data_IF_302856496102
#
_entry.id   IF_302856496102
#
_cell.length_a   1.000
_cell.length_b   1.000
_cell.length_c   1.000
_cell.angle_alpha   90.00
_cell.angle_beta   90.00
_cell.angle_gamma   90.00
#
_symmetry.space_group_name_H-M   'P 1'
#
loop_
_entity.id
_entity.type
_entity.pdbx_description
1 polymer ?
#
# COMPACT_ATOMS: atom_id res chain seq x y z
N UNK A 1 31.08 1.27 -32.39
CA UNK A 1 29.48 1.18 -32.28
C UNK A 1 29.48 2.27 -31.08
N UNK A 2 29.01 3.35 -31.31
CA UNK A 2 28.94 5.05 -30.53
C UNK A 2 28.17 4.50 -29.59
N UNK A 3 27.85 5.43 -28.16
CA UNK A 3 27.11 5.16 -26.97
C UNK A 3 25.65 5.66 -27.27
N UNK A 4 25.28 4.64 -26.65
CA UNK A 4 23.38 5.16 -26.73
C UNK A 4 23.23 5.13 -24.92
N UNK A 5 23.20 6.58 -24.72
CA UNK A 5 22.42 7.02 -23.16
C UNK A 5 23.04 6.27 -22.21
N UNK A 6 24.02 7.45 -21.62
CA UNK A 6 24.19 7.54 -20.18
C UNK A 6 23.62 8.87 -19.26
N UNK A 7 22.32 8.76 -19.66
CA UNK A 7 21.53 9.64 -19.35
C UNK A 7 21.64 9.31 -17.78
N UNK A 8 22.42 10.42 -16.75
CA UNK A 8 22.06 10.50 -15.70
C UNK A 8 20.63 10.25 -14.66
N UNK A 9 21.05 8.44 -14.19
CA UNK A 9 19.88 8.45 -13.21
C UNK A 9 19.47 9.23 -12.66
N UNK A 10 17.72 9.47 -12.51
CA UNK A 10 17.59 10.34 -11.55
C UNK A 10 17.90 10.15 -10.29
N UNK A 11 18.05 11.19 -9.41
CA UNK A 11 18.56 10.87 -7.85
C UNK A 11 17.36 10.36 -7.31
N UNK A 12 17.68 9.05 -6.32
CA UNK A 12 16.44 8.03 -5.94
C UNK A 12 15.93 8.73 -4.59
N UNK A 13 16.54 9.98 -4.25
CA UNK A 13 15.67 11.25 -2.80
C UNK A 13 14.18 11.24 -4.21
N UNK A 14 14.28 11.74 -5.46
CA UNK A 14 13.16 11.78 -5.86
C UNK A 14 12.08 10.87 -6.24
N UNK A 15 12.14 9.57 -5.93
CA UNK A 15 11.49 8.54 -5.55
C UNK A 15 10.66 8.17 -4.63
N UNK A 16 9.38 8.33 -4.97
CA UNK A 16 8.06 7.49 -4.33
C UNK A 16 7.54 6.52 -4.70
N UNK A 17 8.09 5.43 -3.51
CA UNK A 17 7.14 3.98 -3.84
C UNK A 17 6.16 3.94 -3.02
N UNK A 18 4.95 3.62 -3.55
CA UNK A 18 3.32 3.24 -3.35
C UNK A 18 3.05 2.11 -2.33
N UNK A 19 3.47 1.82 -1.20
CA UNK A 19 2.53 0.55 -1.30
C UNK A 19 1.40 0.62 -0.52
N UNK A 20 0.90 -1.27 -0.47
CA UNK A 20 0.07 -1.58 0.49
C UNK A 20 -0.92 -2.74 -0.32
N UNK A 21 -1.90 -3.56 0.96
CA UNK A 21 -2.81 -4.55 0.07
C UNK A 21 -3.29 -4.30 -0.98
N UNK A 22 -2.95 -5.29 -2.34
CA UNK A 22 -3.80 -5.21 -3.52
C UNK A 22 -5.22 -5.08 -2.51
N UNK A 23 -5.93 -4.06 -3.51
CA UNK A 23 -7.78 -3.04 -3.08
C UNK A 23 -7.75 -2.58 -1.85
N UNK A 24 -6.36 -2.28 -0.98
CA UNK A 24 -6.41 -1.02 -0.08
C UNK A 24 -6.25 0.45 -0.81
N UNK A 25 -6.19 0.55 -1.85
CA UNK A 25 -6.08 2.25 -2.89
C UNK A 25 -5.38 2.71 -2.94
N UNK A 26 -4.05 1.51 -3.40
CA UNK A 26 -2.97 2.06 -3.91
C UNK A 26 -2.76 2.69 -5.34
N UNK A 27 -3.99 2.08 -6.08
CA UNK A 27 -4.31 2.35 -7.24
C UNK A 27 -4.89 3.99 -7.23
N UNK A 28 -6.14 4.42 -7.03
CA UNK A 28 -6.30 5.92 -7.01
C UNK A 28 -5.50 6.40 -6.37
N UNK A 29 -5.00 6.32 -4.93
CA UNK A 29 -3.76 7.33 -4.65
C UNK A 29 -2.99 8.02 -5.56
N UNK A 30 -2.46 6.81 -6.26
CA UNK A 30 -0.78 7.04 -7.20
C UNK A 30 -1.27 7.92 -8.45
N UNK A 31 -2.85 7.41 -8.70
CA UNK A 31 -3.27 8.17 -9.86
C UNK A 31 -3.91 9.93 -9.17
N UNK A 32 -3.97 10.25 -8.25
CA UNK A 32 -4.37 11.61 -7.09
C UNK A 32 -3.18 12.04 -7.13
N UNK A 33 -1.92 11.89 -6.84
CA UNK A 33 -0.30 12.02 -7.07
C UNK A 33 0.06 11.93 -8.37
N UNK A 34 -0.08 11.37 -9.19
CA UNK A 34 0.32 11.61 -10.91
C UNK A 34 -0.41 12.71 -11.46
N UNK A 35 -1.64 13.03 -10.90
CA UNK A 35 -2.47 14.06 -11.54
C UNK A 35 -1.77 15.52 -11.39
N UNK A 36 -0.85 15.58 -10.05
CA UNK A 36 0.04 16.83 -9.63
C UNK A 36 0.94 17.00 -11.03
N UNK A 37 1.22 18.60 -11.47
CA UNK A 37 2.37 18.51 -11.72
C UNK A 37 3.38 18.27 -11.93
N UNK A 38 4.20 18.52 -10.72
CA UNK A 38 5.16 18.58 -10.03
C UNK A 38 5.65 16.53 -9.80
N UNK A 39 5.08 15.66 -10.24
CA UNK A 39 5.27 14.37 -10.03
C UNK A 39 4.80 13.54 -11.08
N UNK A 40 5.55 12.72 -11.99
CA UNK A 40 5.60 11.63 -12.87
C UNK A 40 4.94 9.96 -12.15
N UNK A 41 3.82 9.55 -12.52
CA UNK A 41 3.58 8.12 -12.10
C UNK A 41 4.28 7.19 -13.69
N UNK A 42 4.06 6.03 -12.98
CA UNK A 42 4.51 5.25 -14.23
C UNK A 42 3.01 5.07 -15.44
N UNK A 43 3.05 4.93 -16.60
CA UNK A 43 2.42 5.37 -17.44
C UNK A 43 2.46 4.54 -18.47
N UNK A 44 1.31 3.75 -19.46
CA UNK A 44 1.60 3.48 -20.78
C UNK A 44 2.37 1.78 -20.65
N UNK A 45 2.63 1.51 -19.54
CA UNK A 45 3.31 0.28 -19.27
C UNK A 45 3.32 -0.91 -19.72
N UNK A 46 1.86 -1.08 -20.30
CA UNK A 46 1.67 -2.73 -20.92
C UNK A 46 1.73 -3.32 -19.95
N UNK A 47 1.94 -3.60 -18.74
CA UNK A 47 1.77 -4.44 -17.59
C UNK A 47 0.58 -4.13 -16.45
N UNK A 48 0.42 -4.93 -15.46
CA UNK A 48 -0.84 -4.83 -14.65
C UNK A 48 -0.84 -3.25 -14.14
N UNK A 49 -2.25 -2.54 -14.36
CA UNK A 49 -2.15 -1.79 -13.27
C UNK A 49 -0.65 -0.67 -13.45
N UNK A 50 -0.17 -0.65 -14.59
CA UNK A 50 1.60 -0.16 -14.09
C UNK A 50 2.05 -0.03 -12.97
N UNK A 51 2.27 -1.41 -12.49
CA UNK A 51 2.94 -1.50 -10.99
C UNK A 51 4.03 -2.24 -11.61
N UNK A 52 5.75 -1.22 -11.14
CA UNK A 52 6.68 -1.28 -11.26
C UNK A 52 7.90 -2.72 -10.60
N UNK A 53 7.16 -3.47 -9.93
CA UNK A 53 7.39 -4.84 -9.86
C UNK A 53 7.67 -5.28 -10.90
N UNK A 54 6.22 -5.18 -12.09
CA UNK A 54 6.61 -6.13 -12.96
C UNK A 54 7.81 -5.33 -14.63
N UNK A 55 7.77 -4.44 -14.14
CA UNK A 55 8.66 -3.84 -14.86
C UNK A 55 10.59 -4.11 -15.01
N UNK A 56 11.16 -4.50 -13.86
CA UNK A 56 12.09 -4.54 -12.82
C UNK A 56 12.67 -6.08 -13.08
N UNK A 57 13.90 -6.53 -12.51
CA UNK A 57 14.51 -7.74 -12.64
C UNK A 57 15.42 -7.67 -10.99
N UNK A 58 15.11 -6.98 -10.54
CA UNK A 58 15.36 -6.77 -9.11
C UNK A 58 15.62 -7.74 -8.08
N UNK A 59 14.12 -8.18 -8.16
CA UNK A 59 13.09 -9.11 -7.01
C UNK A 59 12.30 -9.37 -7.24
N UNK A 60 11.65 -10.43 -6.84
CA UNK A 60 10.47 -11.25 -7.22
C UNK A 60 9.16 -10.74 -7.42
N UNK A 61 8.37 -11.14 -8.44
CA UNK A 61 6.80 -10.11 -7.97
C UNK A 61 6.35 -10.87 -6.76
N UNK A 62 5.06 -10.41 -6.66
CA UNK A 62 4.06 -10.54 -5.64
C UNK A 62 3.69 -11.99 -6.05
N UNK A 63 3.16 -12.17 -7.23
CA UNK A 63 3.19 -13.69 -8.30
C UNK A 63 3.86 -14.61 -7.53
N UNK A 64 5.19 -14.61 -7.86
CA UNK A 64 6.34 -15.73 -7.22
C UNK A 64 5.82 -16.16 -5.69
N UNK A 65 5.44 -15.44 -4.48
CA UNK A 65 5.09 -15.61 -3.35
C UNK A 65 3.65 -15.87 -3.31
N UNK A 66 3.16 -16.04 -4.06
CA UNK A 66 1.66 -16.74 -4.25
C UNK A 66 0.41 -15.50 -4.38
N UNK A 67 1.05 -14.58 -4.70
CA UNK A 67 0.13 -13.33 -4.89
C UNK A 67 -0.74 -12.57 -4.23
N UNK A 68 -1.87 -11.37 -4.84
CA UNK A 68 -2.76 -10.86 -3.73
C UNK A 68 -3.63 -11.75 -3.19
N UNK A 69 -3.66 -11.99 -1.57
CA UNK A 69 -4.04 -12.61 -0.77
C UNK A 69 -3.01 -13.52 0.24
N UNK A 70 -1.71 -13.59 -0.56
CA UNK A 70 -0.86 -14.83 0.07
C UNK A 70 0.88 -13.86 0.57
N UNK A 71 0.60 -13.08 -0.85
CA UNK A 71 2.74 -13.04 -0.66
C UNK A 71 2.83 -12.60 0.69
N UNK A 72 2.52 -11.86 1.79
CA UNK A 72 2.87 -11.58 2.42
C UNK A 72 3.16 -12.63 3.70
N UNK A 73 2.98 -13.75 3.51
CA UNK A 73 3.27 -15.13 4.19
C UNK A 73 4.42 -15.60 3.62
N UNK A 74 5.04 -15.78 2.68
CA UNK A 74 6.24 -15.98 1.95
C UNK A 74 7.33 -14.86 3.12
N UNK A 75 8.15 -15.84 3.97
CA UNK A 75 9.31 -14.79 4.48
C UNK A 75 10.18 -14.29 3.13
N UNK A 76 10.44 -14.42 2.13
CA UNK A 76 11.12 -14.39 1.13
C UNK A 76 10.71 -12.91 0.20
N UNK A 77 9.36 -12.61 0.48
CA UNK A 77 8.62 -11.69 0.30
C UNK A 77 8.74 -10.16 1.26
N UNK A 78 9.71 -10.66 2.19
CA UNK A 78 9.81 -9.60 3.25
C UNK A 78 11.40 -9.24 2.92
N UNK A 79 11.51 -8.38 2.32
CA UNK A 79 13.49 -7.72 2.16
C UNK A 79 13.28 -6.23 2.90
N UNK A 80 14.82 -6.72 3.45
CA UNK A 80 15.41 -5.47 4.33
C UNK A 80 16.59 -5.51 3.73
N UNK A 81 17.30 -4.39 3.74
CA UNK A 81 18.83 -4.07 3.44
C UNK A 81 19.78 -5.36 3.96
N UNK A 82 19.37 -6.50 4.86
CA UNK A 82 19.85 -7.63 4.79
C UNK A 82 20.31 -8.78 3.44
N UNK A 83 19.01 -8.35 2.50
CA UNK A 83 18.68 -9.40 1.71
C UNK A 83 20.29 -9.51 0.27
N UNK A 84 20.52 -10.58 0.43
CA UNK A 84 21.45 -10.55 -0.62
C UNK A 84 21.11 -10.18 -2.39
N UNK A 85 19.55 -9.56 -2.93
CA UNK A 85 19.37 -9.12 -3.55
C UNK A 85 19.78 -7.34 -3.58
N UNK A 86 20.09 -6.82 -2.27
CA UNK A 86 20.88 -5.77 -2.28
C UNK A 86 22.11 -5.06 -2.67
N UNK A 87 21.86 -5.61 -4.06
CA UNK A 87 23.33 -5.15 -4.56
C UNK A 87 23.64 -3.79 -5.35
N UNK A 88 25.29 -3.51 -5.11
CA UNK A 88 25.42 -2.13 -5.22
C UNK A 88 24.71 -1.36 -6.69
N UNK A 89 24.31 -2.51 -7.75
CA UNK A 89 23.50 -2.09 -9.01
C UNK A 89 22.05 -2.42 -8.92
N UNK A 90 21.51 -2.81 -7.50
CA UNK A 90 20.03 -2.78 -8.04
C UNK A 90 19.26 -1.78 -8.09
N UNK A 91 19.47 -0.31 -7.09
CA UNK A 91 19.24 0.64 -7.47
C UNK A 91 19.31 1.32 -8.92
N UNK A 92 19.98 1.32 -9.30
CA UNK A 92 20.84 1.55 -10.55
C UNK A 92 20.06 0.78 -11.65
N UNK A 93 19.55 -0.60 -11.38
CA UNK A 93 18.73 -1.54 -12.52
C UNK A 93 17.14 -1.07 -12.00
N UNK A 94 16.84 -0.38 -10.72
CA UNK A 94 15.26 -0.48 -10.47
C UNK A 94 15.34 0.76 -11.53
N UNK A 95 15.71 2.07 -11.37
CA UNK A 95 15.47 3.29 -11.87
C UNK A 95 15.56 2.98 -13.56
N UNK A 96 16.54 1.93 -14.21
CA UNK A 96 17.12 2.03 -15.35
C UNK A 96 15.48 1.39 -16.01
N UNK A 97 14.81 0.37 -14.87
CA UNK A 97 13.35 -0.37 -15.30
C UNK A 97 12.23 0.67 -15.49
N UNK A 98 12.39 1.68 -14.45
CA UNK A 98 11.11 2.88 -14.71
C UNK A 98 11.12 4.13 -15.94
N UNK A 99 12.36 4.56 -15.44
CA UNK A 99 12.82 5.77 -16.42
C UNK A 99 12.18 6.11 -17.92
N UNK A 100 11.87 4.84 -18.38
CA UNK A 100 11.23 4.76 -19.75
C UNK A 100 10.20 4.91 -19.94
N UNK A 101 9.10 5.15 -18.87
CA UNK A 101 7.84 5.22 -18.14
C UNK A 101 7.47 6.64 -17.28
N UNK A 102 8.71 7.30 -17.01
CA UNK A 102 8.39 8.74 -16.30
C UNK A 102 8.51 9.90 -17.38
N UNK A 103 7.98 10.90 -16.82
CA UNK A 103 8.79 12.42 -17.48
C UNK A 103 9.84 12.63 -16.38
N UNK A 104 11.20 12.57 -16.69
CA UNK A 104 12.12 12.66 -15.93
C UNK A 104 12.42 14.26 -15.22
N UNK A 105 11.67 15.10 -16.09
CA UNK A 105 11.27 16.35 -15.74
C UNK A 105 11.22 17.01 -14.48
N UNK A 106 9.93 15.83 -14.00
CA UNK A 106 9.13 16.61 -13.00
C UNK A 106 10.09 16.05 -11.37
N UNK A 107 9.82 16.83 -10.81
CA UNK A 107 11.16 16.56 -9.28
C UNK A 107 10.64 15.45 -8.68
N UNK A 108 9.09 14.62 -8.30
CA UNK A 108 9.03 13.75 -7.91
C UNK A 108 8.34 12.69 -8.96
N UNK A 109 8.95 11.53 -8.43
CA UNK A 109 9.00 9.59 -9.49
C UNK A 109 7.68 8.70 -8.63
N UNK A 110 6.93 8.72 -9.11
CA UNK A 110 5.92 7.82 -8.43
C UNK A 110 5.74 6.29 -9.08
N UNK A 111 6.24 5.45 -8.31
CA UNK A 111 6.50 3.83 -8.25
C UNK A 111 5.01 3.34 -7.18
N UNK A 112 4.42 2.36 -8.05
CA UNK A 112 3.24 1.61 -7.13
C UNK A 112 3.28 0.22 -7.59
N UNK A 113 4.15 0.04 -6.21
CA UNK A 113 3.46 -1.84 -6.13
C UNK A 113 2.68 -2.14 -4.84
N UNK A 114 1.87 -2.90 -5.16
CA UNK A 114 1.48 -2.72 -3.91
C UNK A 114 2.59 -3.60 -2.51
N UNK A 115 3.16 -4.79 -2.84
CA UNK A 115 4.24 -5.36 -2.40
C UNK A 115 5.23 -4.77 -1.83
N UNK A 116 5.28 -3.54 -2.02
CA UNK A 116 6.29 -2.46 -1.38
C UNK A 116 6.56 -2.00 -0.04
N UNK A 117 5.55 -2.79 0.33
CA UNK A 117 5.39 -1.86 1.88
C UNK A 117 5.67 -3.07 2.88
N UNK A 118 6.53 -4.44 2.15
CA UNK A 118 7.29 -5.66 3.19
C UNK A 118 8.76 -4.92 2.58
N UNK A 119 9.07 -4.48 1.73
CA UNK A 119 10.12 -3.92 1.03
C UNK A 119 10.99 -2.52 1.37
N UNK A 120 9.97 -1.51 2.44
CA UNK A 120 10.58 -0.64 2.63
C UNK A 120 12.14 -0.08 3.34
N UNK A 121 12.67 -1.35 4.30
CA UNK A 121 14.08 -1.50 4.49
C UNK A 121 15.37 -1.63 3.27
N UNK A 122 14.46 -2.77 2.29
CA UNK A 122 15.31 -3.11 1.20
C UNK A 122 15.34 -1.52 0.27
N UNK A 123 13.90 -1.28 -0.13
CA UNK A 123 13.69 -0.37 -0.92
C UNK A 123 14.79 1.05 -0.37
N UNK A 124 14.67 1.52 0.85
CA UNK A 124 15.87 2.47 0.94
C UNK A 124 17.41 2.10 1.38
N UNK A 125 17.46 1.01 0.74
CA UNK A 125 19.49 0.51 1.07
C UNK A 125 19.54 0.78 -0.69
N UNK A 126 18.84 0.49 -2.04
CA UNK A 126 19.18 0.07 -2.90
C UNK A 126 18.64 1.51 -3.41
N UNK A 127 17.47 2.14 -2.64
CA UNK A 127 17.26 3.57 -3.42
C UNK A 127 16.93 4.78 -2.28
N UNK A 128 18.22 5.18 -1.69
CA UNK A 128 18.38 6.00 -0.88
C UNK A 128 18.05 7.61 -0.66
N UNK A 129 16.98 7.47 0.00
CA UNK A 129 16.16 9.00 0.32
C UNK A 129 14.88 8.92 -0.25
N UNK A 130 14.54 8.02 -0.89
CA UNK A 130 12.93 7.86 -1.43
C UNK A 130 11.95 7.76 -0.93
N UNK A 131 10.75 7.64 -1.06
CA UNK A 131 10.25 8.19 0.03
C UNK A 131 8.90 6.89 0.00
N UNK A 132 8.12 6.12 1.08
CA UNK A 132 7.60 5.21 1.09
C UNK A 132 6.25 5.65 1.32
N UNK A 133 5.05 5.08 0.63
CA UNK A 133 4.10 5.94 1.30
C UNK A 133 3.07 4.53 1.60
N UNK A 134 2.86 4.24 2.74
CA UNK A 134 1.81 2.87 2.43
C UNK A 134 0.14 3.56 3.11
N UNK A 135 -0.87 3.11 1.94
CA UNK A 135 -2.08 2.62 1.88
C UNK A 135 -2.41 1.49 2.60
N UNK A 136 -3.44 1.91 4.07
CA UNK A 136 -3.63 0.92 4.84
C UNK A 136 -5.14 0.83 4.70
N UNK A 137 -6.18 0.41 4.32
CA UNK A 137 -7.98 0.09 4.45
C UNK A 137 -7.86 -1.38 5.45
N UNK A 138 -9.07 -0.66 6.25
CA UNK A 138 -9.73 -2.35 6.95
C UNK A 138 -9.47 -3.37 6.44
N UNK A 139 -8.99 -4.26 7.31
CA UNK A 139 -8.75 -5.90 6.68
C UNK A 139 -10.31 -6.16 6.34
N UNK A 140 -11.42 -6.38 7.10
CA UNK A 140 -12.37 -6.97 6.09
C UNK A 140 -13.10 -6.58 5.10
N UNK A 141 -12.78 -4.92 4.67
CA UNK A 141 -13.27 -4.51 2.94
C UNK A 141 -12.03 -4.86 2.27
N UNK A 142 -10.52 -4.87 2.47
CA UNK A 142 -9.31 -5.50 1.37
C UNK A 142 -9.74 -7.16 1.41
N UNK A 143 -10.28 -7.83 2.39
CA UNK A 143 -10.79 -9.51 2.27
C UNK A 143 -11.98 -9.64 1.55
N UNK A 144 -12.93 -8.99 2.01
CA UNK A 144 -14.06 -9.41 0.67
C UNK A 144 -13.62 -8.96 -0.42
N UNK A 145 -13.18 -7.22 -0.79
CA UNK A 145 -12.95 -7.47 -1.94
C UNK A 145 -11.62 -8.17 -2.80
N UNK A 146 -10.95 -8.57 -2.50
CA UNK A 146 -10.02 -9.75 -2.66
C UNK A 146 -10.99 -11.01 -3.39
N UNK A 147 -11.62 -11.47 -2.07
CA UNK A 147 -12.24 -12.95 -2.30
C UNK A 147 -13.24 -12.56 -3.56
N UNK A 148 -13.88 -11.72 -3.88
CA UNK A 148 -14.56 -11.33 -4.98
C UNK A 148 -13.53 -11.13 -6.05
N UNK A 149 -12.89 -10.22 -6.45
CA UNK A 149 -11.93 -10.45 -7.79
C UNK A 149 -11.57 -11.90 -8.11
N UNK A 150 -10.85 -12.62 -6.77
CA UNK A 150 -10.16 -14.03 -7.30
C UNK A 150 -11.69 -15.16 -7.56
N UNK A 151 -12.51 -14.57 -7.28
CA UNK A 151 -13.92 -15.32 -7.72
C UNK A 151 -14.65 -15.43 -9.04
N UNK A 152 -14.39 -13.65 -9.69
CA UNK A 152 -13.66 -13.09 -10.99
C UNK A 152 -12.97 -13.86 -12.03
N UNK A 153 -11.68 -13.97 -10.85
CA UNK A 153 -10.37 -14.06 -12.40
C UNK A 153 -9.82 -15.51 -12.52
N UNK A 154 -10.54 -16.91 -11.45
CA UNK A 154 -10.31 -17.72 -11.30
C UNK A 154 -11.48 -18.84 -11.19
N UNK A 155 -11.22 -20.05 -11.69
CA UNK A 155 -13.15 -20.47 -11.57
C UNK A 155 -12.35 -22.13 -10.39
N UNK A 156 -10.62 -21.85 -10.71
CA UNK A 156 -10.15 -22.90 -10.02
C UNK A 156 -10.35 -22.69 -8.09
N UNK A 157 -10.72 -23.73 -7.37
CA UNK A 157 -11.19 -23.49 -6.01
C UNK A 157 -10.33 -23.88 -5.18
N UNK A 158 -8.95 -24.37 -5.91
CA UNK A 158 -7.56 -24.20 -4.98
C UNK A 158 -6.94 -23.08 -5.04
N UNK A 159 -7.44 -21.63 -5.66
CA UNK A 159 -7.13 -20.91 -6.01
C UNK A 159 -7.74 -20.09 -4.74
N UNK A 160 -8.99 -20.50 -4.46
CA UNK A 160 -10.03 -19.49 -3.89
C UNK A 160 -9.02 -19.18 -2.12
N UNK A 161 -9.73 -18.36 -1.79
CA UNK A 161 -8.66 -18.23 0.00
C UNK A 161 -9.99 -17.73 0.73
N UNK A 162 -10.07 -18.00 1.98
CA UNK A 162 -11.15 -18.26 3.49
C UNK A 162 -10.80 -16.56 3.65
N UNK A 163 -12.26 -15.94 4.46
CA UNK A 163 -11.79 -14.58 4.79
C UNK A 163 -11.17 -14.76 5.86
N UNK A 164 -11.39 -15.11 6.89
CA UNK A 164 -9.93 -15.73 8.17
C UNK A 164 -8.72 -15.64 7.00
N UNK A 165 -8.03 -16.57 6.35
CA UNK A 165 -7.28 -16.28 5.50
C UNK A 165 -6.32 -15.13 5.16
N UNK A 166 -7.57 -14.17 4.31
CA UNK A 166 -7.64 -13.25 4.05
C UNK A 166 -7.26 -12.07 4.84
N UNK A 167 -7.80 -11.89 5.70
CA UNK A 167 -7.64 -11.24 7.68
C UNK A 167 -6.08 -11.69 7.64
N UNK A 168 -5.73 -12.97 7.91
CA UNK A 168 -4.24 -13.02 8.19
C UNK A 168 -3.29 -12.60 7.39
N UNK A 169 -3.49 -13.13 6.28
CA UNK A 169 -2.40 -12.01 5.19
C UNK A 169 -2.19 -10.55 5.24
N UNK A 170 -3.42 -9.79 5.76
CA UNK A 170 -3.66 -8.48 5.78
C UNK A 170 -2.57 -8.21 6.95
N UNK A 171 -3.25 -8.76 8.39
CA UNK A 171 -2.47 -8.92 10.12
C UNK A 171 -1.10 -9.31 9.41
N UNK A 172 -0.14 -10.43 8.93
CA UNK A 172 1.01 -10.69 8.58
C UNK A 172 1.37 -9.11 7.78
N UNK A 173 1.10 -9.09 6.87
CA UNK A 173 1.54 -8.22 6.22
C UNK A 173 1.93 -6.77 6.78
N UNK A 174 0.79 -6.46 7.49
CA UNK A 174 0.48 -5.06 8.21
C UNK A 174 1.86 -5.10 9.83
N UNK A 175 1.47 -6.26 10.07
CA UNK A 175 2.79 -6.84 11.27
C UNK A 175 4.12 -6.41 11.27
N UNK A 176 4.73 -6.87 10.00
CA UNK A 176 6.08 -6.90 9.62
C UNK A 176 6.46 -5.20 9.23
N UNK A 177 5.27 -4.53 8.34
CA UNK A 177 5.35 -3.19 8.25
C UNK A 177 5.79 -2.38 9.59
N UNK A 178 4.95 -2.92 10.30
CA UNK A 178 4.99 -2.05 11.78
C UNK A 178 6.50 -2.19 12.77
N UNK A 179 6.73 -3.72 12.71
CA UNK A 179 8.06 -3.99 12.94
C UNK A 179 8.95 -3.55 12.07
N UNK A 180 9.55 -3.27 10.88
CA UNK A 180 10.21 -2.42 10.21
C UNK A 180 10.19 -0.64 10.48
N UNK A 181 9.11 -0.30 10.72
CA UNK A 181 9.19 1.53 11.17
C UNK A 181 10.13 1.77 11.86
N UNK A 182 10.74 1.14 13.49
CA UNK A 182 11.76 2.03 13.39
C UNK A 182 12.95 1.89 13.24
N UNK A 183 13.41 0.19 12.18
CA UNK A 183 14.77 0.92 11.68
C UNK A 183 14.19 2.14 10.15
N UNK A 184 13.27 1.91 9.48
CA UNK A 184 13.14 3.02 8.56
C UNK A 184 13.69 4.27 8.98
N UNK A 185 12.48 5.07 10.18
CA UNK A 185 12.40 5.44 11.13
C UNK A 185 14.59 5.84 11.44
N UNK A 186 15.28 5.02 12.15
CA UNK A 186 16.48 5.08 12.11
C UNK A 186 17.51 5.75 10.88
N UNK A 187 16.83 5.23 9.79
CA UNK A 187 17.36 5.29 8.37
C UNK A 187 17.37 6.40 7.99
N UNK A 188 16.19 7.51 8.64
CA UNK A 188 16.18 8.61 7.99
C UNK A 188 14.98 8.74 6.99
N UNK A 189 14.61 7.84 6.66
CA UNK A 189 13.64 7.17 5.70
C UNK A 189 11.98 8.27 5.47
N UNK A 190 11.76 8.72 4.44
CA UNK A 190 10.91 9.65 4.41
C UNK A 190 9.23 8.41 4.51
N UNK A 191 8.49 8.10 5.43
CA UNK A 191 7.93 7.17 5.37
C UNK A 191 6.54 7.88 5.94
N UNK A 192 5.35 7.68 4.99
CA UNK A 192 3.90 8.10 5.39
C UNK A 192 2.99 7.17 5.32
N UNK A 193 2.14 6.50 6.80
CA UNK A 193 1.37 5.93 6.45
C UNK A 193 -0.21 6.50 6.40
N UNK A 194 -1.30 6.17 5.93
CA UNK A 194 -2.79 6.91 5.48
C UNK A 194 -3.87 5.61 5.90
N UNK A 195 -5.02 6.20 6.07
CA UNK A 195 -6.11 5.34 5.98
C UNK A 195 -6.42 5.72 4.95
N UNK A 196 -6.89 4.71 4.15
CA UNK A 196 -7.85 4.63 2.88
C UNK A 196 -9.19 5.51 2.96
N UNK A 197 -9.53 5.34 4.14
CA UNK A 197 -11.07 6.14 4.93
C UNK A 197 -10.79 6.96 5.14
N UNK A 198 -9.40 7.68 5.41
CA UNK A 198 -9.46 9.16 5.77
C UNK A 198 -9.52 9.48 4.49
N UNK A 199 -8.31 8.85 3.68
CA UNK A 199 -8.32 9.48 2.29
C UNK A 199 -9.63 10.01 1.32
N UNK A 200 -10.74 8.91 1.44
CA UNK A 200 -11.75 9.16 0.84
C UNK A 200 -13.02 10.26 1.81
N UNK A 201 -12.46 10.14 2.95
CA UNK A 201 -13.28 11.03 4.02
C UNK A 201 -12.80 12.72 4.10
N UNK A 202 -11.61 13.08 3.84
CA UNK A 202 -11.27 14.22 3.68
C UNK A 202 -10.46 14.42 2.79
N UNK A 203 -10.65 13.97 1.51
CA UNK A 203 -9.07 13.79 0.39
C UNK A 203 -8.35 15.22 0.69
N UNK A 204 -8.93 16.55 0.60
CA UNK A 204 -7.78 17.75 0.52
C UNK A 204 -6.89 17.51 1.63
N UNK A 205 -6.99 17.35 3.10
CA UNK A 205 -6.59 17.33 4.01
C UNK A 205 -5.42 15.84 4.24
N UNK A 206 -6.00 14.97 3.88
CA UNK A 206 -5.13 13.62 3.60
C UNK A 206 -3.97 13.57 3.16
N UNK A 207 -4.46 14.42 1.36
CA UNK A 207 -3.54 14.84 0.38
C UNK A 207 -2.96 16.00 0.66
N UNK A 208 -3.15 16.87 1.55
CA UNK A 208 -2.22 17.97 1.91
C UNK A 208 -0.71 17.48 2.83
N UNK A 209 -1.25 16.48 3.46
CA UNK A 209 -0.07 15.88 4.77
C UNK A 209 0.52 15.56 3.79
N UNK A 210 0.08 14.54 2.60
CA UNK A 210 1.25 13.58 2.24
C UNK A 210 1.60 14.64 1.27
N UNK A 211 1.19 15.99 0.13
CA UNK A 211 2.23 17.08 -0.51
C UNK A 211 3.26 17.60 -0.01
N UNK A 212 2.65 17.85 1.62
CA UNK A 212 4.01 18.25 2.27
C UNK A 212 5.07 17.27 2.84
N UNK A 213 4.29 16.29 3.08
CA UNK A 213 5.97 15.10 3.11
C UNK A 213 6.83 14.48 1.73
N UNK A 214 5.53 15.18 0.99
CA UNK A 214 7.00 14.58 -0.61
C UNK A 214 6.74 15.81 -1.23
N UNK A 215 7.04 17.08 -0.36
CA UNK A 215 8.13 18.69 -1.18
C UNK A 215 7.05 18.83 -2.47
N UNK A 216 5.66 19.07 -2.09
CA UNK A 216 4.73 19.55 -3.25
C UNK A 216 4.17 21.19 -3.11
N UNK A 217 4.50 21.33 -4.61
CA UNK A 217 3.91 22.96 -3.87
C UNK A 217 2.54 22.53 -4.50
N UNK A 218 1.82 23.48 -3.98
CA UNK A 218 0.03 23.23 -4.21
C UNK A 218 -0.57 22.38 -3.77
N UNK A 219 -2.09 22.32 -4.32
CA UNK A 219 -2.76 20.99 -3.80
C UNK A 219 -2.97 19.71 -4.75
N UNK A 220 -2.75 17.89 -4.42
CA UNK A 220 -2.39 17.32 -4.77
C UNK A 220 -4.51 17.20 -5.37
N UNK A 221 -5.04 16.79 -6.86
CA UNK A 221 -6.09 16.85 -7.18
C UNK A 221 -6.84 15.09 -6.37
N UNK A 222 -8.14 15.74 -6.26
CA UNK A 222 -8.63 14.64 -5.29
C UNK A 222 -9.69 14.06 -6.08
N UNK A 223 -9.66 14.35 -7.88
CA UNK A 223 -10.17 13.73 -8.44
C UNK A 223 -10.52 12.18 -8.51
N UNK A 224 -11.77 11.13 -8.20
CA UNK A 224 -11.51 9.79 -8.49
C UNK A 224 -11.53 8.93 -6.64
N UNK A 225 -11.17 10.10 -6.00
CA UNK A 225 -11.31 9.65 -5.14
C UNK A 225 -12.98 9.30 -3.94
N UNK A 226 -13.61 8.20 -4.28
CA UNK A 226 -14.57 8.47 -3.65
C UNK A 226 -15.15 6.89 -2.38
N UNK A 227 -15.78 7.07 -1.73
CA UNK A 227 -15.93 6.53 -0.52
C UNK A 227 -17.24 5.27 -0.66
N UNK A 228 -18.00 5.69 -1.93
CA UNK A 228 -18.99 4.78 -2.55
C UNK A 228 -18.47 3.01 -2.36
N UNK A 229 -16.90 3.02 -2.72
CA UNK A 229 -15.89 1.69 -2.58
C UNK A 229 -16.34 0.91 -1.88
N UNK A 230 -16.40 1.00 -0.61
CA UNK A 230 -16.35 0.65 0.96
C UNK A 230 -17.50 -0.08 1.43
N UNK A 231 -19.29 0.96 1.36
CA UNK A 231 -20.35 0.57 1.56
C UNK A 231 -21.05 -0.72 1.10
N UNK A 232 -20.62 -1.12 0.51
CA UNK A 232 -20.95 -2.47 0.06
C UNK A 232 -20.90 -3.51 0.69
N UNK A 233 -19.29 -3.51 1.18
CA UNK A 233 -18.75 -4.41 1.96
C UNK A 233 -18.96 -4.09 3.37
N UNK A 234 -19.53 -3.14 3.65
CA UNK A 234 -19.80 -2.86 5.41
C UNK A 234 -21.14 -3.39 5.21
N UNK A 235 -21.97 -2.72 4.10
CA UNK A 235 -23.25 -3.65 4.45
C UNK A 235 -23.19 -5.30 4.37
N UNK A 236 -22.29 -5.95 3.60
CA UNK A 236 -22.05 -7.45 3.97
C UNK A 236 -21.82 -7.91 5.07
N UNK A 237 -20.54 -7.35 5.47
CA UNK A 237 -19.90 -7.57 7.36
C UNK A 237 -21.23 -7.09 8.15
N UNK A 238 -22.12 -6.10 8.24
CA UNK A 238 -23.11 -6.29 9.71
C UNK A 238 -24.30 -7.25 8.82
N UNK A 239 -24.54 -7.41 7.54
CA UNK A 239 -25.51 -8.78 7.58
C UNK A 239 -24.86 -10.16 8.30
N UNK A 240 -23.88 -10.15 7.93
CA UNK A 240 -22.98 -11.27 8.66
C UNK A 240 -22.96 -11.91 10.09
N UNK A 241 -23.23 -10.37 10.49
CA UNK A 241 -23.70 -10.58 12.23
C UNK A 241 -25.20 -11.74 12.43
N UNK A 242 -25.95 -11.51 11.88
CA UNK A 242 -27.16 -12.33 12.17
C UNK A 242 -26.36 -13.84 12.29
N UNK A 243 -26.79 -14.58 13.78
CA UNK A 243 -26.51 -15.87 14.09
C UNK A 243 -26.88 -16.74 13.41
N UNK A 244 -28.30 -16.56 12.58
CA UNK A 244 -28.54 -17.56 12.41
C UNK A 244 -28.20 -17.97 10.81
N UNK A 245 -27.32 -16.72 10.20
CA UNK A 245 -26.79 -16.96 8.52
C UNK A 245 -25.52 -17.80 8.98
N UNK A 246 -25.39 -18.84 7.82
CA UNK A 246 -24.08 -19.80 7.52
C UNK A 246 -22.48 -18.36 7.89
N UNK A 247 -22.93 -17.00 7.69
CA UNK A 247 -21.66 -16.29 7.63
C UNK A 247 -21.15 -15.82 8.96
N UNK A 248 -21.85 -15.79 10.01
CA UNK A 248 -21.81 -15.81 11.50
C UNK A 248 -20.63 -16.82 11.44
N UNK A 249 -20.49 -17.65 11.41
CA UNK A 249 -19.47 -18.91 11.91
C UNK A 249 -17.94 -17.97 11.40
N UNK A 250 -17.81 -17.57 9.81
CA UNK A 250 -16.74 -16.74 9.39
C UNK A 250 -16.16 -15.36 10.09
N UNK A 251 -17.29 -14.81 10.41
CA UNK A 251 -18.01 -13.48 11.03
C UNK A 251 -16.70 -13.95 12.67
N UNK A 252 -17.02 -14.72 13.16
CA UNK A 252 -16.84 -14.58 14.57
C UNK A 252 -15.46 -15.46 14.39
N UNK A 253 -14.92 -15.80 13.79
CA UNK A 253 -13.81 -16.74 13.21
C UNK A 253 -12.88 -15.93 12.57
N UNK A 254 -12.79 -14.53 12.59
CA UNK A 254 -12.19 -13.26 11.76
C UNK A 254 -12.02 -12.60 13.37
N UNK A 255 -13.12 -12.30 14.32
CA UNK A 255 -13.26 -11.20 15.23
C UNK A 255 -12.57 -12.05 16.43
N UNK A 256 -12.32 -13.13 16.82
CA UNK A 256 -11.61 -13.99 17.59
C UNK A 256 -10.18 -13.92 17.60
N UNK A 257 -9.37 -13.84 15.94
CA UNK A 257 -8.08 -14.33 15.70
C UNK A 257 -7.02 -13.52 16.14
N UNK A 258 -7.90 -12.05 15.84
CA UNK A 258 -6.65 -11.18 15.54
C UNK A 258 -7.70 -9.63 15.88
N UNK A 259 -7.76 -9.67 17.37
CA UNK A 259 -8.35 -8.07 17.39
C UNK A 259 -7.28 -7.03 17.37
N UNK A 260 -6.34 -7.48 18.40
CA UNK A 260 -5.03 -6.44 18.55
C UNK A 260 -4.46 -6.22 17.65
N UNK A 261 -3.85 -6.60 16.96
CA UNK A 261 -3.18 -6.39 15.34
C UNK A 261 -4.43 -5.40 14.83
N UNK A 262 -5.56 -5.71 14.84
CA UNK A 262 -6.37 -4.70 13.98
C UNK A 262 -6.44 -3.25 14.06
N UNK A 263 -6.31 -3.47 16.11
CA UNK A 263 -6.47 -2.66 17.15
C UNK A 263 -5.40 -1.20 16.81
N UNK A 264 -4.62 -2.09 16.39
CA UNK A 264 -3.18 -1.35 16.28
C UNK A 264 -2.82 -0.89 14.88
N UNK A 265 -3.89 -0.36 14.40
CA UNK A 265 -4.29 0.12 12.96
C UNK A 265 -5.26 1.13 13.17
N UNK A 266 -5.53 1.16 14.09
CA UNK A 266 -6.94 1.97 14.60
C UNK A 266 -8.43 1.65 13.58
N UNK A 267 -8.41 0.12 13.72
CA UNK A 267 -9.47 -0.63 13.53
C UNK A 267 -10.44 -1.28 14.17
N UNK A 268 -11.75 -1.21 13.84
CA UNK A 268 -12.57 -1.84 14.85
C UNK A 268 -13.35 -3.45 13.48
N UNK A 269 -13.42 -4.33 14.58
CA UNK A 269 -13.66 -6.00 13.43
C UNK A 269 -15.70 -5.79 13.58
N UNK A 270 -15.77 -4.93 14.76
CA UNK A 270 -17.17 -4.79 14.87
C UNK A 270 -18.06 -3.74 14.28
N UNK A 271 -17.44 -2.55 14.42
CA UNK A 271 -17.79 -1.40 13.71
C UNK A 271 -16.68 -1.42 12.66
N UNK A 272 -17.07 -1.20 11.47
CA UNK A 272 -15.77 -0.82 10.50
C UNK A 272 -15.67 0.65 10.14
N UNK A 273 -16.46 1.08 10.44
CA UNK A 273 -16.66 2.79 10.23
C UNK A 273 -16.11 3.57 11.24
N UNK A 274 -15.85 2.65 12.49
CA UNK A 274 -15.35 3.18 14.06
C UNK A 274 -13.42 3.37 13.60
N UNK A 275 -13.06 4.52 13.96
CA UNK A 275 -11.54 4.97 14.18
C UNK A 275 -11.13 4.70 15.24
N UNK A 276 -10.57 4.30 15.91
CA UNK A 276 -9.35 4.59 17.06
C UNK A 276 -7.95 4.92 16.54
N UNK A 277 -7.17 5.39 17.57
CA UNK A 277 -6.13 6.02 17.25
C UNK A 277 -4.93 5.04 16.64
N UNK A 278 -4.08 5.43 15.48
CA UNK A 278 -3.12 4.69 15.59
C UNK A 278 -1.88 4.24 16.70
N UNK A 279 -1.67 2.80 16.76
CA UNK A 279 -0.19 2.32 17.27
C UNK A 279 0.46 3.27 17.44
N UNK A 280 1.55 3.93 18.59
CA UNK A 280 2.76 4.76 18.97
C UNK A 280 3.38 4.79 17.63
N UNK A 281 3.88 3.40 17.26
CA UNK A 281 4.78 3.36 16.07
C UNK A 281 4.03 3.84 14.69
N UNK A 282 3.05 3.37 14.72
CA UNK A 282 2.05 4.23 13.89
C UNK A 282 1.90 5.63 13.61
N UNK A 283 1.74 6.46 14.52
CA UNK A 283 1.21 7.88 14.78
C UNK A 283 2.58 8.31 14.63
N UNK A 284 3.67 8.53 14.93
CA UNK A 284 4.78 8.98 14.38
C UNK A 284 5.03 9.12 13.03
N UNK A 285 4.40 8.40 12.21
CA UNK A 285 4.30 7.97 10.50
C UNK A 285 3.23 8.78 9.98
N UNK A 286 1.87 8.49 10.56
CA UNK A 286 0.81 8.86 10.14
C UNK A 286 0.41 10.61 9.65
N UNK A 287 1.59 10.80 10.58
CA UNK A 287 1.13 12.45 10.28
C UNK A 287 0.65 12.89 12.00
N UNK A 288 -0.31 14.37 12.60
CA UNK A 288 -0.70 14.44 13.16
C UNK A 288 -1.89 14.04 13.02
N UNK A 289 -3.03 13.71 13.83
CA UNK A 289 -4.34 13.26 13.23
C UNK A 289 -5.53 14.17 13.00
N UNK A 290 -5.95 14.25 11.44
CA UNK A 290 -7.12 15.48 12.07
C UNK A 290 -7.95 15.29 13.46
N UNK A 291 -8.57 15.93 13.92
CA UNK A 291 -9.58 15.73 15.41
C UNK A 291 -11.11 15.46 14.62
N UNK A 292 -11.34 14.39 14.84
CA UNK A 292 -12.93 14.44 14.89
C UNK A 292 -13.34 15.81 14.42
N UNK A 293 -14.61 16.08 13.18
CA UNK A 293 -15.52 16.68 13.42
C UNK A 293 -16.44 16.56 14.45
N UNK A 294 -16.95 17.65 15.51
CA UNK A 294 -18.33 17.93 16.23
C UNK A 294 -19.23 17.05 15.66
N UNK A 295 -19.98 15.99 15.44
CA UNK A 295 -20.88 15.43 15.22
C UNK A 295 -21.76 16.76 15.13
N UNK A 296 -22.18 16.81 13.55
CA UNK A 296 -23.74 17.56 13.69
C UNK A 296 -24.89 16.22 13.15
#
# INVERSE_FOLDING_TARGET
MTGADDAALPDPARVVCVGGLHRSGTTPLARALAAHPQVSGLVGTGVKEDEGQHLQDVYPRAKVHGGSGRFARAAAAHLTEASPLATADAGARLLRAWVPYWDTSRPVLVEKSPPDMLMGRFLQAVLPGSALVVVVRHPVVVALSTKKWRSVVSRDPRRHEGLASLVEHWVVAHRRLLEDLPSLRAAGARVHLLHYEDLVRAPAAELGRLGATLGLDGPVPADGLTAARSERYEQQWARAAAWWRPSSAWRRAVERRHPGDVAALGYDLVDLRARGPWSEAARALAGPATPPDPVG
#
